data_IF_424478790844
#
_entry.id   IF_424478790844
#
_cell.length_a   1.000
_cell.length_b   1.000
_cell.length_c   1.000
_cell.angle_alpha   90.00
_cell.angle_beta   90.00
_cell.angle_gamma   90.00
#
_symmetry.space_group_name_H-M   'P 1'
#
loop_
_entity.id
_entity.type
_entity.pdbx_description
1 polymer ?
#
# COMPACT_ATOMS: atom_id res chain seq x y z
N UNK A 1 4.10 -50.81 -16.87
CA UNK A 1 3.27 -49.66 -16.59
C UNK A 1 3.57 -48.99 -15.79
N UNK A 2 4.57 -47.54 -16.62
CA UNK A 2 5.23 -46.36 -15.81
C UNK A 2 4.73 -45.28 -16.47
N UNK A 3 4.10 -45.43 -17.65
CA UNK A 3 2.96 -44.15 -17.89
C UNK A 3 2.53 -42.93 -17.41
N UNK A 4 2.02 -43.68 -16.14
CA UNK A 4 0.96 -43.05 -15.60
C UNK A 4 1.20 -42.00 -14.41
N UNK A 5 2.03 -41.95 -13.86
CA UNK A 5 2.34 -41.65 -12.90
C UNK A 5 2.70 -40.03 -12.83
N UNK A 6 4.19 -40.96 -14.42
CA UNK A 6 4.75 -39.29 -14.92
C UNK A 6 3.42 -38.22 -15.77
N UNK A 7 2.89 -38.76 -15.84
CA UNK A 7 1.77 -37.41 -17.02
C UNK A 7 1.05 -36.63 -15.89
N UNK A 8 1.02 -37.72 -14.39
CA UNK A 8 0.14 -37.11 -13.11
C UNK A 8 1.09 -35.76 -12.57
N UNK A 9 2.36 -36.06 -12.09
CA UNK A 9 3.26 -35.12 -12.01
C UNK A 9 3.41 -34.07 -12.87
N UNK A 10 3.02 -34.53 -14.26
CA UNK A 10 3.49 -32.60 -15.29
C UNK A 10 2.29 -32.18 -14.98
N UNK A 11 0.93 -32.75 -14.97
CA UNK A 11 -0.09 -32.03 -14.94
C UNK A 11 -0.01 -30.95 -13.33
N UNK A 12 0.23 -31.52 -12.16
CA UNK A 12 0.35 -30.87 -11.24
C UNK A 12 1.38 -29.94 -11.11
N UNK A 13 2.18 -29.74 -11.91
CA UNK A 13 3.87 -28.95 -11.76
C UNK A 13 2.96 -28.33 -12.76
N UNK A 14 2.36 -27.88 -14.07
CA UNK A 14 1.49 -26.96 -14.49
C UNK A 14 0.38 -26.21 -14.16
N UNK A 15 -0.16 -26.95 -13.31
CA UNK A 15 -0.82 -26.40 -12.30
C UNK A 15 -0.48 -25.42 -11.38
N UNK A 16 0.52 -26.00 -10.44
CA UNK A 16 1.24 -25.16 -9.86
C UNK A 16 1.86 -23.74 -10.36
N UNK A 17 2.72 -24.01 -11.52
CA UNK A 17 2.40 -23.25 -12.48
C UNK A 17 2.09 -21.96 -12.72
N UNK A 18 0.82 -22.49 -13.31
CA UNK A 18 -0.71 -21.40 -13.65
C UNK A 18 -0.62 -20.26 -12.18
N UNK A 19 -1.08 -20.67 -10.86
CA UNK A 19 -1.30 -20.66 -9.41
C UNK A 19 0.03 -19.67 -9.27
N UNK A 20 0.99 -19.99 -9.29
CA UNK A 20 2.57 -18.92 -8.83
C UNK A 20 1.75 -17.58 -9.80
N UNK A 21 2.25 -18.05 -11.49
CA UNK A 21 1.41 -16.63 -11.97
C UNK A 21 0.77 -15.82 -11.83
N UNK A 22 -0.81 -17.01 -11.55
CA UNK A 22 -1.53 -15.51 -11.18
C UNK A 22 -1.37 -14.89 -9.83
N UNK A 23 -0.62 -15.41 -8.62
CA UNK A 23 -0.42 -14.66 -7.81
C UNK A 23 0.79 -13.87 -7.95
N UNK A 24 1.87 -13.82 -9.01
CA UNK A 24 2.71 -12.73 -9.34
C UNK A 24 1.93 -11.34 -9.84
N UNK A 25 1.15 -11.46 -10.76
CA UNK A 25 0.35 -11.03 -11.04
C UNK A 25 -0.60 -10.34 -10.40
N UNK A 26 -1.14 -10.72 -9.18
CA UNK A 26 -1.89 -10.21 -8.36
C UNK A 26 -0.97 -9.11 -7.73
N UNK A 27 0.27 -9.93 -6.61
CA UNK A 27 1.62 -8.95 -6.32
C UNK A 27 1.92 -7.89 -6.79
N UNK A 28 1.76 -7.60 -8.04
CA UNK A 28 2.43 -6.78 -9.02
C UNK A 28 1.15 -5.72 -9.51
N UNK A 29 0.19 -6.34 -9.33
CA UNK A 29 -0.80 -5.06 -8.83
C UNK A 29 -1.36 -4.41 -7.53
N UNK A 30 -0.58 -5.31 -6.39
CA UNK A 30 -0.90 -4.39 -5.21
C UNK A 30 0.18 -3.89 -4.93
N UNK A 31 1.70 -3.84 -5.87
CA UNK A 31 2.53 -3.12 -5.38
C UNK A 31 2.38 -1.95 -6.62
N UNK A 32 1.88 -2.14 -7.52
CA UNK A 32 1.62 -0.49 -8.09
C UNK A 32 0.59 0.53 -7.57
N UNK A 33 -0.19 -0.14 -6.79
CA UNK A 33 -1.59 0.53 -6.28
C UNK A 33 -0.63 0.90 -5.24
N UNK A 34 -0.31 0.54 -4.08
CA UNK A 34 0.79 1.13 -3.14
C UNK A 34 1.60 2.31 -3.84
N UNK A 35 2.80 1.78 -4.51
CA UNK A 35 3.20 2.78 -4.87
C UNK A 35 2.56 4.13 -5.36
N UNK A 36 1.41 4.26 -6.19
CA UNK A 36 0.62 5.14 -6.60
C UNK A 36 -0.43 5.83 -5.09
N UNK A 37 -0.36 4.81 -3.97
CA UNK A 37 -0.77 5.47 -3.09
C UNK A 37 0.28 6.49 -2.29
N UNK A 38 1.28 6.10 -2.35
CA UNK A 38 2.40 6.17 -1.66
C UNK A 38 2.78 7.64 -2.41
N UNK A 39 3.03 8.00 -3.88
CA UNK A 39 2.82 9.30 -4.16
C UNK A 39 1.57 10.27 -4.29
N UNK A 40 0.53 9.46 -3.95
CA UNK A 40 -0.23 10.16 -3.58
C UNK A 40 -0.11 11.09 -2.07
N UNK A 41 0.76 10.52 -1.37
CA UNK A 41 0.46 10.71 0.31
C UNK A 41 1.63 11.74 -0.10
N UNK A 42 2.91 11.99 -1.31
CA UNK A 42 4.01 12.85 -0.89
C UNK A 42 3.31 13.81 -1.86
N UNK A 43 2.51 13.60 -2.60
CA UNK A 43 1.91 14.66 -3.28
C UNK A 43 1.15 16.17 -1.92
N UNK A 44 0.34 15.08 -1.40
CA UNK A 44 -0.50 15.72 -0.49
C UNK A 44 0.70 16.75 0.31
N UNK A 45 1.40 16.20 0.73
CA UNK A 45 2.34 16.71 2.18
C UNK A 45 3.46 17.83 1.33
N UNK A 46 3.38 17.69 -0.21
CA UNK A 46 4.21 18.71 -0.40
C UNK A 46 3.47 19.86 -1.02
N UNK A 47 2.18 19.92 -1.00
CA UNK A 47 0.96 20.70 -1.12
C UNK A 47 0.67 20.88 0.03
N UNK A 48 1.09 20.60 1.28
CA UNK A 48 0.56 21.54 2.25
C UNK A 48 -0.56 20.97 3.24
N UNK A 49 -0.97 19.87 2.45
CA UNK A 49 -2.22 19.20 3.37
C UNK A 49 -2.16 18.87 5.09
N UNK A 50 -3.19 19.27 5.50
CA UNK A 50 -3.15 19.07 7.11
C UNK A 50 -3.63 17.29 7.34
N UNK A 51 -3.40 17.12 8.42
CA UNK A 51 -3.98 15.77 8.50
C UNK A 51 -5.35 15.48 8.52
N UNK A 52 -6.11 16.72 9.46
CA UNK A 52 -7.47 17.04 9.60
C UNK A 52 -7.95 17.06 8.74
N UNK A 53 -7.59 17.64 7.09
CA UNK A 53 -7.94 17.53 6.09
C UNK A 53 -8.23 16.75 5.55
N UNK A 54 -6.99 15.46 5.29
CA UNK A 54 -6.88 14.01 5.11
C UNK A 54 -7.77 13.18 5.49
N UNK A 55 -7.67 13.19 6.89
CA UNK A 55 -9.39 12.66 7.82
C UNK A 55 -10.70 12.62 7.15
N UNK A 56 -10.80 14.02 7.06
CA UNK A 56 -12.09 14.52 6.71
C UNK A 56 -12.57 13.91 4.93
N UNK A 57 -11.32 13.76 4.36
CA UNK A 57 -11.44 13.27 2.57
C UNK A 57 -11.51 12.11 2.54
N UNK A 58 -11.14 11.27 3.57
CA UNK A 58 -11.57 10.14 4.00
C UNK A 58 -12.63 9.30 5.00
N UNK A 59 -13.42 10.57 5.09
CA UNK A 59 -14.53 10.06 5.86
C UNK A 59 -14.18 9.37 7.45
N UNK A 60 -12.86 9.79 7.62
CA UNK A 60 -12.83 9.34 9.17
C UNK A 60 -13.16 9.74 10.01
N UNK A 61 -13.61 11.03 10.17
CA UNK A 61 -14.25 12.17 11.02
C UNK A 61 -15.63 11.41 11.39
N UNK A 62 -16.39 10.70 10.33
CA UNK A 62 -17.48 10.31 10.09
C UNK A 62 -17.81 9.02 10.86
N UNK A 63 -16.85 8.52 11.68
CA UNK A 63 -16.82 7.08 11.75
C UNK A 63 -16.32 7.08 13.56
N UNK A 64 -17.45 6.52 14.09
CA UNK A 64 -17.10 6.04 15.39
C UNK A 64 -15.38 5.50 15.70
N UNK A 65 -14.88 4.88 14.80
CA UNK A 65 -13.81 4.14 15.40
C UNK A 65 -13.40 4.38 13.54
N UNK A 66 -12.67 5.39 13.79
CA UNK A 66 -11.70 5.58 12.45
C UNK A 66 -10.49 4.35 11.75
N UNK A 67 -10.46 3.45 13.10
CA UNK A 67 -9.36 2.32 12.92
C UNK A 67 -10.50 1.07 11.74
N UNK A 68 -11.49 1.14 12.28
CA UNK A 68 -12.45 0.08 11.09
C UNK A 68 -12.53 0.53 9.61
N UNK A 69 -11.89 1.60 9.15
CA UNK A 69 -11.81 2.04 7.91
C UNK A 69 -11.07 1.65 7.20
N UNK A 70 -11.56 1.32 5.68
CA UNK A 70 -10.34 0.74 4.75
C UNK A 70 -9.25 1.80 4.28
N UNK A 71 -9.87 3.03 4.87
CA UNK A 71 -8.60 4.07 4.57
C UNK A 71 -7.82 4.36 5.48
N UNK A 72 -8.05 3.77 6.97
CA UNK A 72 -7.25 3.72 7.96
C UNK A 72 -5.62 3.61 7.79
N UNK A 73 -5.45 2.39 7.08
CA UNK A 73 -3.72 2.13 6.47
C UNK A 73 -3.03 3.88 5.77
N UNK A 74 -3.80 4.07 4.82
CA UNK A 74 -3.46 5.14 4.05
C UNK A 74 -3.33 6.31 5.09
N UNK A 75 -3.95 6.57 5.99
CA UNK A 75 -4.06 7.81 6.79
C UNK A 75 -2.71 7.62 7.55
N UNK A 76 -2.60 6.74 7.95
CA UNK A 76 -1.31 6.26 8.74
C UNK A 76 -0.33 6.23 8.42
N UNK A 77 0.24 5.92 6.98
CA UNK A 77 1.27 6.13 5.92
C UNK A 77 0.88 7.53 5.89
N UNK A 78 0.30 8.57 5.47
CA UNK A 78 0.13 9.99 5.74
C UNK A 78 0.96 10.33 6.82
N UNK A 79 -0.03 10.03 8.27
CA UNK A 79 0.19 10.35 9.44
C UNK A 79 1.98 10.47 9.67
N UNK A 80 2.50 9.44 9.23
CA UNK A 80 3.95 8.80 8.98
C UNK A 80 5.10 9.82 8.57
N UNK A 81 4.44 10.00 7.09
CA UNK A 81 5.37 11.00 6.42
C UNK A 81 5.21 12.18 6.62
N UNK A 82 3.86 12.86 7.25
CA UNK A 82 3.94 14.12 7.27
C UNK A 82 4.89 14.31 8.69
N UNK A 83 4.81 13.88 9.56
CA UNK A 83 5.77 13.81 10.95
C UNK A 83 6.99 14.08 10.68
N UNK A 84 7.69 13.11 9.56
CA UNK A 84 8.78 12.77 9.28
C UNK A 84 9.78 14.30 8.77
N UNK A 85 8.16 14.82 7.62
CA UNK A 85 8.75 15.92 6.63
C UNK A 85 8.40 17.36 7.48
N UNK A 86 7.45 17.21 8.63
CA UNK A 86 7.59 17.85 9.63
C UNK A 86 8.65 18.59 10.43
N UNK A 87 9.43 17.27 10.68
CA UNK A 87 10.96 16.89 11.78
C UNK A 87 12.06 17.35 10.74
N UNK A 88 11.85 17.20 9.29
CA UNK A 88 13.20 17.48 8.24
C UNK A 88 13.04 18.88 8.03
N UNK A 89 11.50 19.82 8.24
CA UNK A 89 11.75 21.30 8.13
C UNK A 89 11.81 21.97 8.84
N UNK A 90 11.88 21.30 10.37
CA UNK A 90 12.72 22.14 11.87
C UNK A 90 14.24 21.60 11.61
N UNK A 91 14.32 20.94 11.13
CA UNK A 91 15.28 20.53 11.27
C UNK A 91 16.38 21.02 10.18
N UNK A 92 15.87 21.63 9.22
CA UNK A 92 16.40 22.86 8.17
C UNK A 92 16.40 23.67 8.39
N UNK A 93 15.40 24.55 9.21
CA UNK A 93 15.54 25.79 9.65
C UNK A 93 16.37 26.07 11.07
N UNK A 94 16.73 24.98 11.85
CA UNK A 94 17.77 25.17 13.03
C UNK A 94 19.28 25.48 12.84
N UNK A 95 19.31 24.40 11.12
CA UNK A 95 20.44 24.77 11.12
C UNK A 95 21.06 25.98 10.00
N UNK A 96 20.39 26.83 10.41
CA UNK A 96 20.54 28.77 9.55
C UNK A 96 20.99 29.05 11.07
#
# INVERSE_FOLDING_TARGET
>A
MYTSKLRAADKDVKMKAKEVSKLEKEALKLEKAFQKEQKQIDDMIKRGYRPEEVAAKLGLNKLEDATTSKAWPFYQAFLAKYKSAKELRKAATNTA
#
